data_IF_815749027048
#
_entry.id   IF_815749027048
#
_cell.length_a   1.000
_cell.length_b   1.000
_cell.length_c   1.000
_cell.angle_alpha   90.00
_cell.angle_beta   90.00
_cell.angle_gamma   90.00
#
_symmetry.space_group_name_H-M   'P 1'
#
loop_
_entity.id
_entity.type
_entity.pdbx_description
1 polymer ?
#
# COMPACT_ATOMS: atom_id res chain seq x y z
N UNK A 1 -19.13 -3.30 -10.42
CA UNK A 1 -18.18 -2.51 -11.25
C UNK A 1 -17.21 -3.42 -11.98
N UNK A 2 -16.97 -3.16 -13.28
CA UNK A 2 -15.97 -3.89 -14.08
C UNK A 2 -14.52 -3.56 -13.66
N UNK A 3 -13.57 -4.43 -14.05
CA UNK A 3 -12.13 -4.30 -13.76
C UNK A 3 -11.27 -4.69 -14.98
N UNK A 4 -10.06 -4.13 -15.04
CA UNK A 4 -9.14 -4.18 -16.18
C UNK A 4 -7.67 -4.25 -15.70
N UNK A 5 -6.73 -4.43 -16.64
CA UNK A 5 -5.28 -4.52 -16.36
C UNK A 5 -4.68 -3.20 -15.86
N UNK A 6 -3.61 -3.30 -15.07
CA UNK A 6 -2.95 -2.18 -14.35
C UNK A 6 -2.00 -1.38 -15.25
N UNK A 7 -2.55 -0.58 -16.18
CA UNK A 7 -1.79 0.28 -17.11
C UNK A 7 -2.49 1.63 -17.37
N UNK A 8 -1.69 2.69 -17.34
CA UNK A 8 -2.10 4.08 -17.53
C UNK A 8 -0.90 4.90 -18.05
N UNK A 9 -0.90 5.25 -19.34
CA UNK A 9 0.15 6.06 -20.01
C UNK A 9 1.60 5.65 -19.66
N UNK A 10 1.92 4.37 -19.86
CA UNK A 10 3.22 3.73 -19.54
C UNK A 10 3.62 3.83 -18.05
N UNK A 11 2.69 3.42 -17.19
CA UNK A 11 2.89 3.17 -15.76
C UNK A 11 2.19 1.87 -15.38
N UNK A 12 2.82 1.09 -14.51
CA UNK A 12 2.31 -0.16 -13.92
C UNK A 12 2.74 -0.22 -12.45
N UNK A 13 2.19 -1.17 -11.68
CA UNK A 13 2.60 -1.46 -10.30
C UNK A 13 4.09 -1.75 -10.14
N UNK A 14 4.72 -2.43 -11.10
CA UNK A 14 6.16 -2.72 -11.04
C UNK A 14 7.02 -1.45 -10.91
N UNK A 15 6.57 -0.33 -11.50
CA UNK A 15 7.24 0.97 -11.35
C UNK A 15 6.92 1.64 -10.01
N UNK A 16 5.73 1.43 -9.43
CA UNK A 16 5.28 2.05 -8.15
C UNK A 16 6.23 1.72 -7.01
N UNK A 17 6.49 0.44 -6.76
CA UNK A 17 7.42 -0.02 -5.70
C UNK A 17 8.88 0.30 -6.07
N UNK A 18 9.24 0.20 -7.35
CA UNK A 18 10.60 0.44 -7.84
C UNK A 18 11.00 1.94 -7.83
N UNK A 19 10.00 2.83 -7.87
CA UNK A 19 10.14 4.28 -8.00
C UNK A 19 9.54 4.98 -6.77
N UNK A 20 10.33 5.09 -5.70
CA UNK A 20 9.90 5.76 -4.47
C UNK A 20 9.40 7.19 -4.69
N UNK A 21 9.84 7.88 -5.74
CA UNK A 21 9.32 9.20 -6.16
C UNK A 21 7.83 9.17 -6.47
N UNK A 22 7.34 8.09 -7.08
CA UNK A 22 5.91 7.81 -7.23
C UNK A 22 5.31 7.42 -5.87
N UNK A 23 5.95 6.49 -5.17
CA UNK A 23 5.42 5.89 -3.94
C UNK A 23 5.11 6.96 -2.86
N UNK A 24 6.02 7.91 -2.64
CA UNK A 24 5.88 9.00 -1.67
C UNK A 24 4.59 9.84 -1.88
N UNK A 25 4.19 10.07 -3.13
CA UNK A 25 2.92 10.74 -3.47
C UNK A 25 1.71 9.87 -3.10
N UNK A 26 1.78 8.58 -3.40
CA UNK A 26 0.73 7.60 -3.14
C UNK A 26 0.48 7.42 -1.63
N UNK A 27 1.53 7.46 -0.79
CA UNK A 27 1.41 7.39 0.69
C UNK A 27 0.97 8.70 1.32
N UNK A 28 1.36 9.85 0.77
CA UNK A 28 0.95 11.17 1.26
C UNK A 28 -0.58 11.29 1.44
N UNK A 29 -1.32 10.59 0.58
CA UNK A 29 -2.77 10.42 0.57
C UNK A 29 -3.42 10.08 1.93
N UNK A 30 -2.70 9.38 2.82
CA UNK A 30 -3.17 9.03 4.17
C UNK A 30 -2.19 9.42 5.30
N UNK A 31 -0.97 9.87 4.96
CA UNK A 31 0.06 10.31 5.91
C UNK A 31 -0.14 11.79 6.32
N UNK A 32 -0.50 12.67 5.37
CA UNK A 32 -0.75 14.09 5.64
C UNK A 32 -2.16 14.37 6.20
N UNK A 33 -2.35 15.60 6.71
CA UNK A 33 -3.64 16.13 7.20
C UNK A 33 -4.63 16.52 6.07
N UNK A 34 -4.25 16.30 4.81
CA UNK A 34 -5.03 16.55 3.58
C UNK A 34 -4.90 15.37 2.61
N UNK A 35 -5.79 15.29 1.62
CA UNK A 35 -5.91 14.16 0.69
C UNK A 35 -5.94 14.57 -0.80
N UNK A 36 -5.60 15.84 -1.09
CA UNK A 36 -5.42 16.34 -2.47
C UNK A 36 -4.32 15.59 -3.25
N UNK A 37 -3.44 14.87 -2.55
CA UNK A 37 -2.29 14.15 -3.09
C UNK A 37 -2.65 12.80 -3.73
N UNK A 38 -3.85 12.25 -3.45
CA UNK A 38 -4.28 10.92 -3.86
C UNK A 38 -4.39 10.79 -5.40
N UNK A 39 -3.45 10.09 -6.03
CA UNK A 39 -3.35 9.88 -7.48
C UNK A 39 -4.52 9.06 -8.04
N UNK A 40 -4.71 9.08 -9.36
CA UNK A 40 -5.81 8.38 -10.05
C UNK A 40 -5.84 6.86 -9.78
N UNK A 41 -4.68 6.20 -9.78
CA UNK A 41 -4.54 4.80 -9.34
C UNK A 41 -4.23 4.70 -7.82
N UNK A 42 -3.51 5.67 -7.27
CA UNK A 42 -3.12 5.71 -5.84
C UNK A 42 -4.29 5.65 -4.87
N UNK A 43 -5.35 6.43 -5.14
CA UNK A 43 -6.59 6.44 -4.35
C UNK A 43 -7.33 5.10 -4.33
N UNK A 44 -7.24 4.33 -5.40
CA UNK A 44 -7.82 2.99 -5.50
C UNK A 44 -6.92 1.96 -4.81
N UNK A 45 -5.60 2.00 -5.04
CA UNK A 45 -4.60 1.16 -4.37
C UNK A 45 -4.68 1.29 -2.85
N UNK A 46 -4.63 2.51 -2.31
CA UNK A 46 -4.71 2.75 -0.85
C UNK A 46 -6.06 2.35 -0.23
N UNK A 47 -7.14 2.37 -1.02
CA UNK A 47 -8.50 2.02 -0.58
C UNK A 47 -8.72 0.51 -0.49
N UNK A 48 -8.00 -0.29 -1.29
CA UNK A 48 -8.01 -1.76 -1.18
C UNK A 48 -6.95 -2.31 -0.22
N UNK A 49 -5.89 -1.55 0.11
CA UNK A 49 -4.89 -2.00 1.10
C UNK A 49 -5.54 -2.45 2.42
N UNK A 50 -6.48 -1.70 3.04
CA UNK A 50 -7.12 -2.12 4.27
C UNK A 50 -8.13 -3.26 4.05
N UNK A 51 -8.67 -3.44 2.84
CA UNK A 51 -9.54 -4.57 2.48
C UNK A 51 -8.78 -5.92 2.51
N UNK A 52 -7.47 -5.91 2.23
CA UNK A 52 -6.59 -7.07 2.45
C UNK A 52 -6.44 -7.47 3.93
N UNK A 53 -6.93 -6.63 4.86
CA UNK A 53 -6.92 -6.84 6.30
C UNK A 53 -8.35 -7.07 6.84
N UNK A 54 -9.35 -6.43 6.22
CA UNK A 54 -10.78 -6.50 6.61
C UNK A 54 -11.47 -7.78 6.13
N UNK A 55 -11.13 -8.24 4.91
CA UNK A 55 -11.75 -9.38 4.22
C UNK A 55 -10.75 -10.10 3.30
N UNK A 56 -9.44 -10.03 3.58
CA UNK A 56 -8.36 -10.67 2.79
C UNK A 56 -8.46 -10.40 1.28
N UNK A 57 -8.98 -9.21 0.90
CA UNK A 57 -9.24 -8.80 -0.48
C UNK A 57 -10.20 -9.74 -1.25
N UNK A 58 -11.11 -10.46 -0.57
CA UNK A 58 -11.99 -11.43 -1.22
C UNK A 58 -12.93 -10.84 -2.28
N UNK A 59 -13.33 -9.56 -2.13
CA UNK A 59 -14.13 -8.81 -3.10
C UNK A 59 -13.35 -8.31 -4.34
N UNK A 60 -12.03 -8.41 -4.32
CA UNK A 60 -11.12 -7.83 -5.30
C UNK A 60 -11.04 -8.61 -6.62
N UNK A 61 -10.47 -7.96 -7.63
CA UNK A 61 -9.88 -8.60 -8.82
C UNK A 61 -8.46 -9.11 -8.51
N UNK A 62 -8.01 -10.13 -9.25
CA UNK A 62 -6.70 -10.78 -9.06
C UNK A 62 -5.50 -9.82 -9.06
N UNK A 63 -5.58 -8.73 -9.84
CA UNK A 63 -4.49 -7.74 -9.94
C UNK A 63 -4.28 -6.99 -8.63
N UNK A 64 -5.37 -6.63 -7.96
CA UNK A 64 -5.35 -6.05 -6.60
C UNK A 64 -4.95 -7.08 -5.54
N UNK A 65 -5.54 -8.30 -5.58
CA UNK A 65 -5.22 -9.41 -4.65
C UNK A 65 -3.72 -9.71 -4.56
N UNK A 66 -3.04 -9.85 -5.71
CA UNK A 66 -1.59 -10.01 -5.76
C UNK A 66 -0.86 -8.67 -5.51
N UNK A 67 -1.36 -7.59 -6.10
CA UNK A 67 -0.73 -6.26 -6.10
C UNK A 67 -0.54 -5.66 -4.71
N UNK A 68 -1.60 -5.43 -3.94
CA UNK A 68 -1.43 -4.81 -2.61
C UNK A 68 -0.64 -5.71 -1.65
N UNK A 69 -0.78 -7.04 -1.77
CA UNK A 69 0.00 -8.04 -1.02
C UNK A 69 1.51 -7.94 -1.29
N UNK A 70 1.95 -7.87 -2.55
CA UNK A 70 3.37 -7.65 -2.89
C UNK A 70 3.84 -6.26 -2.48
N UNK A 71 3.04 -5.23 -2.74
CA UNK A 71 3.38 -3.81 -2.48
C UNK A 71 3.58 -3.55 -0.99
N UNK A 72 2.73 -4.12 -0.13
CA UNK A 72 2.86 -4.11 1.33
C UNK A 72 4.27 -4.48 1.79
N UNK A 73 4.86 -5.53 1.22
CA UNK A 73 6.17 -6.07 1.64
C UNK A 73 7.32 -5.14 1.27
N UNK A 74 7.27 -4.58 0.05
CA UNK A 74 8.21 -3.57 -0.43
C UNK A 74 8.08 -2.27 0.38
N UNK A 75 6.87 -1.79 0.64
CA UNK A 75 6.63 -0.54 1.37
C UNK A 75 7.21 -0.62 2.79
N UNK A 76 6.97 -1.71 3.52
CA UNK A 76 7.53 -1.89 4.87
C UNK A 76 9.07 -1.97 4.85
N UNK A 77 9.68 -2.52 3.79
CA UNK A 77 11.15 -2.59 3.62
C UNK A 77 11.79 -1.27 3.13
N UNK A 78 11.12 -0.49 2.28
CA UNK A 78 11.69 0.67 1.57
C UNK A 78 11.18 2.03 2.05
N UNK A 79 10.03 2.06 2.73
CA UNK A 79 9.44 3.22 3.42
C UNK A 79 9.06 2.84 4.87
N UNK A 80 10.00 2.35 5.68
CA UNK A 80 9.72 1.89 7.05
C UNK A 80 9.16 3.00 7.96
N UNK A 81 9.70 4.22 7.84
CA UNK A 81 9.25 5.40 8.60
C UNK A 81 7.81 5.83 8.28
N UNK A 82 7.40 5.75 7.01
CA UNK A 82 6.03 6.08 6.56
C UNK A 82 5.07 4.90 6.78
N UNK A 83 5.54 3.67 6.58
CA UNK A 83 4.77 2.45 6.88
C UNK A 83 4.21 2.46 8.31
N UNK A 84 5.02 2.85 9.31
CA UNK A 84 4.55 2.99 10.70
C UNK A 84 3.30 3.89 10.84
N UNK A 85 3.12 4.87 9.95
CA UNK A 85 1.94 5.77 9.90
C UNK A 85 0.72 5.07 9.26
N UNK A 86 0.96 4.25 8.23
CA UNK A 86 -0.07 3.38 7.61
C UNK A 86 -0.64 2.42 8.66
N UNK A 87 0.20 1.52 9.21
CA UNK A 87 -0.22 0.48 10.16
C UNK A 87 -0.84 1.04 11.44
N UNK A 88 -0.46 2.25 11.87
CA UNK A 88 -1.03 2.88 13.07
C UNK A 88 -2.51 3.26 12.87
N UNK A 89 -2.83 3.87 11.72
CA UNK A 89 -4.22 4.19 11.33
C UNK A 89 -5.00 2.93 10.94
N UNK A 90 -4.36 2.00 10.24
CA UNK A 90 -4.99 0.82 9.64
C UNK A 90 -5.08 -0.39 10.60
N UNK A 91 -4.28 -0.42 11.67
CA UNK A 91 -4.20 -1.51 12.64
C UNK A 91 -3.77 -1.00 14.05
N UNK A 92 -4.66 -0.27 14.76
CA UNK A 92 -4.32 0.41 16.02
C UNK A 92 -3.96 -0.52 17.20
N UNK A 93 -4.11 -1.84 17.04
CA UNK A 93 -3.73 -2.87 18.02
C UNK A 93 -2.57 -3.77 17.56
N UNK A 94 -2.08 -3.60 16.33
CA UNK A 94 -1.01 -4.42 15.73
C UNK A 94 -1.38 -5.90 15.51
N UNK A 95 -2.68 -6.22 15.48
CA UNK A 95 -3.22 -7.59 15.45
C UNK A 95 -2.86 -8.37 14.18
N UNK A 96 -2.67 -7.70 13.03
CA UNK A 96 -2.39 -8.36 11.74
C UNK A 96 -1.30 -7.67 10.90
N UNK A 97 -1.02 -6.38 11.08
CA UNK A 97 0.12 -5.72 10.42
C UNK A 97 1.48 -6.28 10.87
N UNK A 98 1.57 -6.75 12.12
CA UNK A 98 2.78 -7.35 12.70
C UNK A 98 3.21 -8.67 12.01
N UNK A 99 2.29 -9.37 11.34
CA UNK A 99 2.50 -10.65 10.63
C UNK A 99 3.61 -10.62 9.57
N UNK A 100 3.89 -9.46 8.99
CA UNK A 100 4.87 -9.25 7.93
C UNK A 100 5.80 -8.04 8.21
N UNK A 101 5.40 -7.11 9.08
CA UNK A 101 6.32 -6.11 9.66
C UNK A 101 7.56 -6.75 10.33
N UNK A 102 7.39 -7.94 10.92
CA UNK A 102 8.44 -8.72 11.60
C UNK A 102 9.68 -9.01 10.72
N UNK A 103 9.52 -8.97 9.39
CA UNK A 103 10.60 -9.08 8.40
C UNK A 103 11.66 -7.98 8.53
N UNK A 104 11.32 -6.84 9.12
CA UNK A 104 12.24 -5.70 9.36
C UNK A 104 12.19 -5.21 10.82
N UNK A 105 11.00 -5.15 11.43
CA UNK A 105 10.73 -4.72 12.82
C UNK A 105 11.50 -3.44 13.20
N UNK A 106 11.23 -2.36 12.45
CA UNK A 106 11.98 -1.09 12.55
C UNK A 106 11.77 -0.31 13.87
N UNK A 107 10.74 -0.65 14.65
CA UNK A 107 10.51 -0.16 16.02
C UNK A 107 11.58 -0.70 16.98
N UNK A 108 12.71 0.01 17.12
CA UNK A 108 13.78 -0.32 18.07
C UNK A 108 13.24 -0.41 19.51
N UNK A 109 13.71 -1.41 20.26
CA UNK A 109 13.40 -1.61 21.68
C UNK A 109 13.86 -0.42 22.55
#
# INVERSE_FOLDING_TARGET
EEKYTTKYDNVNLDEILANDRLLNKYVQCLLEDDESNCTADGKELKSVIPDALSNECAKCNEKQKEGTKKVLKHLINHKPDVWAQLKAKYDPDGTYSKKYEDREKELHQ
#
